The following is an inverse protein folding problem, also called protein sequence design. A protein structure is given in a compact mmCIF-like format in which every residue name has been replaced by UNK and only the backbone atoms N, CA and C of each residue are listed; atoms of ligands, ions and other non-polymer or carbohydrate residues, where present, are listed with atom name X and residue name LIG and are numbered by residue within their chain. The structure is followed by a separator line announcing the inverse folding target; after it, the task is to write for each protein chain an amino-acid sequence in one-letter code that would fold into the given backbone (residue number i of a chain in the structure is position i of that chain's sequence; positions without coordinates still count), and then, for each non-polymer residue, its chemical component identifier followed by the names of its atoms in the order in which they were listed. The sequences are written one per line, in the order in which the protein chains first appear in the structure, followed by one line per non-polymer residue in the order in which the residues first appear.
data_IF_476547252992
#
_entry.id   IF_476547252992
#
_cell.length_a   1.000
_cell.length_b   1.000
_cell.length_c   1.000
_cell.angle_alpha   90.00
_cell.angle_beta   90.00
_cell.angle_gamma   90.00
#
_symmetry.space_group_name_H-M   'P 1'
#
loop_
_entity.id
_entity.type
_entity.pdbx_description
1 polymer ?
#
# COMPACT_ATOMS: atom_id res chain seq x y z
N UNK A 1 6.24 -17.86 37.47
CA UNK A 1 5.07 -17.88 35.91
C UNK A 1 5.24 -16.47 35.13
N UNK A 2 6.44 -16.66 33.66
CA UNK A 2 6.24 -14.84 33.20
C UNK A 2 5.17 -15.25 32.22
N UNK A 3 4.59 -13.92 32.10
CA UNK A 3 3.23 -13.48 31.52
C UNK A 3 3.91 -14.10 29.51
N UNK A 4 3.23 -15.14 29.04
CA UNK A 4 3.37 -15.39 28.25
C UNK A 4 2.66 -14.67 27.23
N UNK A 5 3.75 -14.08 26.22
CA UNK A 5 3.76 -12.66 25.15
C UNK A 5 2.36 -13.34 24.32
N UNK A 6 1.17 -13.59 24.74
CA UNK A 6 0.13 -13.83 23.75
C UNK A 6 -0.75 -12.42 23.40
N UNK A 7 -0.44 -11.41 23.70
CA UNK A 7 -1.20 -9.99 23.14
C UNK A 7 -0.06 -9.73 22.14
N UNK A 8 0.77 -9.78 21.39
CA UNK A 8 1.41 -9.73 20.36
C UNK A 8 0.64 -9.99 19.32
N UNK A 9 -0.48 -10.31 19.19
CA UNK A 9 -1.49 -10.77 18.32
C UNK A 9 -2.47 -9.65 17.89
N UNK A 10 -1.85 -8.70 18.35
CA UNK A 10 -2.95 -7.45 18.07
C UNK A 10 -2.40 -7.09 16.32
N UNK A 11 -2.85 -7.77 16.19
CA UNK A 11 -2.83 -8.05 13.51
C UNK A 11 -2.41 -6.91 13.25
N UNK A 12 -1.17 -6.07 13.31
CA UNK A 12 -1.30 -4.82 12.00
C UNK A 12 -2.58 -4.52 11.89
N UNK A 13 -3.07 -3.49 11.86
CA UNK A 13 -4.91 -3.23 11.08
C UNK A 13 -4.64 -2.65 9.91
N UNK A 14 -2.94 -2.24 9.64
CA UNK A 14 -2.41 -1.38 8.40
C UNK A 14 -2.86 -2.92 7.35
N UNK A 15 -1.90 -4.48 7.83
CA UNK A 15 -1.58 -5.15 6.70
C UNK A 15 -3.30 -5.72 5.91
N UNK A 16 -4.36 -5.93 7.30
CA UNK A 16 -5.53 -5.70 6.96
C UNK A 16 -6.06 -4.82 5.79
N UNK A 17 -5.63 -3.55 6.00
CA UNK A 17 -6.00 -2.69 4.81
C UNK A 17 -5.18 -2.35 3.46
N UNK A 18 -4.28 -2.86 3.66
CA UNK A 18 -3.62 -3.14 2.30
C UNK A 18 -4.03 -4.28 1.67
N UNK A 19 -4.21 -5.69 2.33
CA UNK A 19 -4.62 -7.14 1.93
C UNK A 19 -5.73 -6.53 1.07
N UNK A 20 -7.28 -6.12 1.84
CA UNK A 20 -8.65 -5.31 1.16
C UNK A 20 -8.56 -4.55 0.04
N UNK A 21 -7.32 -3.64 0.09
CA UNK A 21 -7.19 -2.48 -0.97
C UNK A 21 -6.65 -3.79 -2.49
N UNK A 22 -5.89 -4.33 -2.16
CA UNK A 22 -5.16 -5.18 -3.22
C UNK A 22 -6.26 -6.45 -3.60
N UNK A 23 -6.95 -6.75 -2.69
CA UNK A 23 -8.32 -8.00 -3.24
C UNK A 23 -9.05 -7.11 -4.12
N UNK A 24 -9.80 -6.02 -3.78
CA UNK A 24 -10.43 -4.81 -4.52
C UNK A 24 -9.48 -4.53 -5.79
N UNK A 25 -8.96 -4.42 -6.22
CA UNK A 25 -8.29 -3.79 -7.22
C UNK A 25 -7.89 -4.93 -7.87
N UNK A 26 -7.71 -6.30 -7.60
CA UNK A 26 -8.37 -7.71 -8.49
C UNK A 26 -9.20 -7.65 -8.79
N UNK A 27 -10.51 -7.78 -8.37
CA UNK A 27 -11.42 -8.07 -8.42
C UNK A 27 -12.33 -7.21 -9.53
N UNK A 28 -12.03 -6.06 -9.35
CA UNK A 28 -11.85 -4.44 -10.21
C UNK A 28 -11.61 -5.01 -11.80
N UNK A 29 -10.35 -5.75 -11.74
CA UNK A 29 -9.79 -5.97 -12.83
C UNK A 29 -10.33 -7.40 -13.28
N UNK A 30 -10.85 -8.08 -12.73
CA UNK A 30 -11.47 -9.35 -12.92
C UNK A 30 -13.17 -8.96 -13.51
N UNK A 31 -13.88 -7.67 -12.93
CA UNK A 31 -14.74 -7.60 -13.50
C UNK A 31 -14.62 -6.72 -14.83
N UNK A 32 -14.00 -5.73 -14.90
CA UNK A 32 -14.38 -4.57 -15.29
C UNK A 32 -12.57 -4.49 -16.29
N UNK A 33 -12.09 -5.39 -16.64
CA UNK A 33 -11.08 -5.54 -17.14
C UNK A 33 -9.73 -5.08 -16.38
N UNK A 34 -8.15 -5.69 -17.02
CA UNK A 34 -7.25 -5.38 -16.32
C UNK A 34 -6.81 -3.38 -16.49
N UNK A 35 -7.46 -2.97 -17.54
CA UNK A 35 -7.22 -1.26 -17.54
C UNK A 35 -7.91 -0.97 -16.43
N UNK A 36 -8.77 -1.22 -16.19
CA UNK A 36 -9.90 -0.87 -14.77
C UNK A 36 -8.95 -0.92 -13.22
N UNK A 37 -8.66 -1.97 -13.49
CA UNK A 37 -8.10 -2.87 -12.26
C UNK A 37 -6.65 -2.20 -12.11
N UNK A 38 -5.88 -1.79 -12.97
CA UNK A 38 -4.74 -0.78 -12.79
C UNK A 38 -4.80 0.22 -12.34
N UNK A 39 -6.04 0.66 -12.72
CA UNK A 39 -6.77 2.55 -12.56
C UNK A 39 -6.17 2.29 -10.65
N UNK A 40 -7.42 1.28 -10.51
CA UNK A 40 -7.71 1.13 -8.77
C UNK A 40 -6.32 0.64 -8.17
N UNK A 41 -5.34 -0.13 -8.57
CA UNK A 41 -3.82 -0.55 -7.86
C UNK A 41 -3.33 1.14 -7.49
N UNK A 42 -2.70 1.74 -8.67
CA UNK A 42 -2.31 3.21 -9.57
C UNK A 42 -2.92 3.96 -8.20
N UNK A 43 -4.12 4.05 -7.55
CA UNK A 43 -5.16 5.06 -6.83
C UNK A 43 -4.82 4.35 -5.58
N UNK A 44 -4.56 3.25 -5.44
CA UNK A 44 -4.20 2.83 -3.90
C UNK A 44 -2.61 3.07 -3.27
N UNK A 45 -1.85 2.84 -4.14
CA UNK A 45 -0.26 3.12 -4.15
C UNK A 45 -0.15 4.74 -3.71
N UNK A 46 -1.03 5.31 -4.45
CA UNK A 46 -0.87 7.28 -4.47
C UNK A 46 -1.29 7.89 -3.31
N UNK A 47 -2.66 6.99 -3.06
CA UNK A 47 -3.60 7.37 -1.17
C UNK A 47 -2.39 6.76 0.01
N UNK A 48 -1.86 5.27 -0.54
CA UNK A 48 -0.58 4.94 0.03
C UNK A 48 0.36 5.57 0.67
N UNK A 49 0.96 6.30 -0.08
CA UNK A 49 2.24 7.07 -0.42
C UNK A 49 1.86 8.72 0.37
N UNK A 50 0.69 9.03 0.02
CA UNK A 50 0.31 10.50 0.52
C UNK A 50 0.03 10.01 2.19
N UNK A 51 -0.61 9.21 2.17
CA UNK A 51 -1.01 8.85 4.19
C UNK A 51 0.14 8.73 4.77
N UNK A 52 1.54 7.96 4.18
CA UNK A 52 2.89 7.97 4.95
C UNK A 52 3.67 9.30 4.57
N UNK A 53 3.36 10.20 3.92
CA UNK A 53 3.77 11.48 4.53
C UNK A 53 2.79 12.67 5.52
N UNK A 54 1.60 12.16 4.85
CA UNK A 54 0.79 12.94 6.14
C UNK A 54 1.18 12.88 8.08
N UNK A 55 1.04 11.18 7.99
CA UNK A 55 1.39 10.97 9.36
C UNK A 55 2.62 10.76 9.63
N UNK A 56 3.23 11.57 8.96
CA UNK A 56 4.92 11.49 9.48
C UNK A 56 4.98 12.32 10.65
N UNK A 57 4.27 13.67 11.42
CA UNK A 57 4.42 14.07 12.31
C UNK A 57 4.08 13.25 13.68
N UNK A 58 3.24 12.04 13.60
CA UNK A 58 2.92 11.27 14.46
C UNK A 58 3.78 10.26 15.44
N UNK A 59 5.18 10.00 14.82
CA UNK A 59 5.58 9.27 15.40
C UNK A 59 6.70 9.82 16.18
N UNK A 60 7.17 9.26 17.23
CA UNK A 60 8.24 9.85 18.27
C UNK A 60 9.66 9.14 17.01
N UNK A 61 10.47 10.37 16.71
CA UNK A 61 11.74 9.92 16.20
C UNK A 61 12.91 8.87 17.32
N UNK A 62 12.26 7.75 16.75
CA UNK A 62 13.34 6.82 17.67
C UNK A 62 12.82 4.87 17.17
N UNK A 63 11.93 4.88 16.60
CA UNK A 63 11.85 3.31 15.53
C UNK A 63 12.64 3.71 14.58
N UNK A 64 13.26 2.84 14.38
CA UNK A 64 14.73 3.16 13.41
C UNK A 64 14.33 2.50 11.78
N UNK A 65 15.08 2.74 11.21
CA UNK A 65 15.56 2.46 9.59
C UNK A 65 14.45 2.40 8.97
N UNK A 66 13.81 2.70 8.47
CA UNK A 66 12.74 2.88 6.96
C UNK A 66 12.33 4.31 6.88
N UNK A 67 13.24 4.82 5.90
CA UNK A 67 12.90 6.17 5.37
C UNK A 67 11.58 6.04 4.52
N UNK A 68 11.14 7.16 5.38
CA UNK A 68 9.39 7.27 4.83
C UNK A 68 9.78 7.61 3.60
N UNK A 69 10.38 8.46 2.94
CA UNK A 69 10.83 8.99 1.35
C UNK A 69 10.94 8.03 0.65
N UNK A 70 12.32 6.66 1.07
CA UNK A 70 12.14 5.52 0.44
C UNK A 70 10.89 4.89 0.06
N UNK A 71 10.32 5.06 1.04
CA UNK A 71 9.10 4.51 1.44
C UNK A 71 7.64 4.75 -0.01
N UNK A 72 7.67 6.22 0.37
CA UNK A 72 6.94 6.75 -0.47
C UNK A 72 7.26 6.90 -2.08
N UNK A 73 8.31 7.14 -1.99
CA UNK A 73 9.47 6.73 -3.29
C UNK A 73 9.09 5.09 -4.05
N UNK A 74 9.30 4.37 -3.43
CA UNK A 74 8.84 3.10 -3.76
C UNK A 74 7.57 2.86 -4.33
N UNK A 75 6.66 3.39 -3.37
CA UNK A 75 5.06 3.13 -3.85
C UNK A 75 4.48 4.40 -4.94
N UNK A 76 5.16 5.37 -5.37
CA UNK A 76 5.05 6.28 -6.36
C UNK A 76 5.57 5.73 -7.67
N UNK A 77 7.20 5.23 -7.58
CA UNK A 77 7.80 4.32 -8.73
C UNK A 77 7.02 2.79 -8.75
N UNK A 78 6.10 2.36 -7.89
CA UNK A 78 5.00 1.65 -8.52
C UNK A 78 3.86 2.13 -9.31
N UNK A 79 3.00 3.14 -8.63
CA UNK A 79 2.30 3.54 -9.32
C UNK A 79 2.21 4.25 -10.44
N UNK A 80 3.71 4.81 -10.72
CA UNK A 80 4.09 5.10 -12.06
C UNK A 80 4.26 4.11 -13.08
N UNK A 81 4.80 2.66 -12.69
CA UNK A 81 5.17 1.81 -13.77
C UNK A 81 3.78 0.61 -14.06
N UNK A 82 2.83 1.31 -13.45
CA UNK A 82 1.47 0.30 -13.31
C UNK A 82 0.46 1.10 -14.04
N UNK A 83 0.66 2.73 -13.98
CA UNK A 83 0.46 3.61 -14.88
C UNK A 83 0.93 3.70 -16.44
N UNK A 84 2.30 3.66 -16.64
CA UNK A 84 2.89 3.63 -18.16
C UNK A 84 2.21 2.17 -18.48
N UNK A 85 1.84 0.94 -17.84
CA UNK A 85 1.85 -0.70 -18.32
C UNK A 85 -0.02 -0.14 -18.83
N UNK A 86 -0.29 0.56 -18.18
CA UNK A 86 -1.89 0.58 -18.78
C UNK A 86 -2.03 1.33 -20.13
N UNK A 87 -1.18 2.47 -20.43
CA UNK A 87 -0.38 2.56 -21.75
C UNK A 87 0.33 1.34 -22.66
N UNK A 88 0.27 0.46 -22.25
CA UNK A 88 0.53 -0.53 -22.95
C UNK A 88 0.15 -1.50 -23.87
N UNK A 89 -0.17 -1.79 -25.09
CA UNK A 89 -1.16 -2.64 -25.54
C UNK A 89 -1.62 -3.84 -25.21
N UNK A 90 -0.87 -4.87 -23.82
CA UNK A 90 -1.07 -5.75 -23.00
C UNK A 90 -2.46 -5.37 -22.39
N UNK A 91 -3.27 -4.05 -21.48
CA UNK A 91 -3.66 -3.94 -20.62
C UNK A 91 -5.35 -3.31 -21.07
#
# INVERSE_FOLDING_TARGET
MTPEPSEERHRAPALWLVATALAVATLVGGLSGARAGVAVLVATLVVAAASRLVLRGRRPEGVAVRSVWLDATILLGLAVGCGVLMFTTGV
#
